data_IF_420324048832
#
_entry.id   IF_420324048832
#
_cell.length_a   1.000
_cell.length_b   1.000
_cell.length_c   1.000
_cell.angle_alpha   90.00
_cell.angle_beta   90.00
_cell.angle_gamma   90.00
#
_symmetry.space_group_name_H-M   'P 1'
#
loop_
_entity.id
_entity.type
_entity.pdbx_description
1 polymer ?
#
# COMPACT_ATOMS: atom_id res chain seq x y z
N UNK A 1 21.38 25.18 13.88
CA UNK A 1 21.97 24.41 14.68
C UNK A 1 20.60 23.00 14.14
N UNK A 2 19.66 23.85 14.45
CA UNK A 2 18.25 22.48 14.46
C UNK A 2 17.98 21.69 13.16
N UNK A 3 18.55 21.58 12.26
CA UNK A 3 18.57 21.89 10.72
C UNK A 3 19.44 20.65 10.70
N UNK A 4 20.52 20.16 11.46
CA UNK A 4 21.40 19.05 11.79
C UNK A 4 20.76 18.19 12.44
N UNK A 5 20.01 18.97 13.36
CA UNK A 5 19.54 17.56 14.46
C UNK A 5 18.15 16.86 14.02
N UNK A 6 17.32 17.52 13.10
CA UNK A 6 16.18 16.99 12.57
C UNK A 6 17.00 16.04 11.30
N UNK A 7 17.76 16.37 10.59
CA UNK A 7 18.60 15.40 9.70
C UNK A 7 18.99 13.89 10.11
N UNK A 8 19.44 13.85 11.67
CA UNK A 8 19.91 13.27 12.51
C UNK A 8 19.13 12.30 13.01
N UNK A 9 18.23 12.54 13.36
CA UNK A 9 16.93 12.12 14.45
C UNK A 9 16.15 11.38 12.88
N UNK A 10 15.89 11.97 11.61
CA UNK A 10 15.08 10.86 10.43
C UNK A 10 16.38 10.08 9.97
N UNK A 11 17.65 10.28 9.92
CA UNK A 11 18.42 8.91 9.56
C UNK A 11 18.43 8.34 11.12
N UNK A 12 17.94 8.11 11.77
CA UNK A 12 17.89 6.97 13.10
C UNK A 12 16.63 6.47 13.04
N UNK A 13 15.63 7.43 12.84
CA UNK A 13 13.86 6.76 12.41
C UNK A 13 14.45 5.61 11.05
N UNK A 14 14.80 6.37 10.08
CA UNK A 14 14.69 5.22 8.76
C UNK A 14 15.47 4.24 9.19
N UNK A 15 16.59 4.28 9.93
CA UNK A 15 17.63 3.04 10.00
C UNK A 15 16.46 1.91 11.10
N UNK A 16 15.85 2.49 12.31
CA UNK A 16 15.69 1.61 12.88
C UNK A 16 14.07 0.81 12.08
N UNK A 17 13.39 1.83 11.43
CA UNK A 17 12.14 1.03 10.61
C UNK A 17 12.71 0.02 9.69
N UNK A 18 14.18 0.20 8.89
CA UNK A 18 14.50 -0.65 7.67
C UNK A 18 14.82 -1.71 8.83
N UNK A 19 15.84 -1.74 9.68
CA UNK A 19 15.62 -3.21 11.29
C UNK A 19 14.57 -4.04 11.70
N UNK A 20 13.50 -3.05 11.95
CA UNK A 20 11.70 -3.61 12.40
C UNK A 20 11.54 -4.29 10.41
N UNK A 21 11.58 -3.60 9.24
CA UNK A 21 11.28 -4.60 8.31
C UNK A 21 12.24 -5.62 8.15
N UNK A 22 13.17 -5.79 8.29
CA UNK A 22 14.12 -6.98 8.14
C UNK A 22 13.47 -7.83 9.00
N UNK A 23 13.47 -7.94 10.49
CA UNK A 23 12.68 -8.75 11.04
C UNK A 23 11.76 -9.39 10.98
N UNK A 24 10.91 -8.47 10.41
CA UNK A 24 9.29 -8.77 10.10
C UNK A 24 8.80 -9.30 8.66
N UNK A 25 9.67 -9.09 7.74
CA UNK A 25 9.58 -9.32 6.44
C UNK A 25 9.53 -10.58 5.88
N UNK A 26 10.27 -11.69 6.64
CA UNK A 26 10.04 -13.16 6.59
C UNK A 26 8.62 -13.74 6.83
N UNK A 27 8.00 -12.90 7.92
CA UNK A 27 6.75 -13.24 8.36
C UNK A 27 5.68 -12.55 7.89
N UNK A 28 5.71 -11.75 7.45
CA UNK A 28 4.65 -11.25 6.37
C UNK A 28 4.65 -12.16 5.24
N UNK A 29 5.72 -12.10 4.22
CA UNK A 29 5.90 -12.74 3.30
C UNK A 29 4.79 -13.74 3.81
N UNK A 30 5.22 -14.87 4.79
CA UNK A 30 4.44 -16.10 4.97
C UNK A 30 3.14 -15.76 5.10
N UNK A 31 2.67 -15.04 6.05
CA UNK A 31 1.00 -14.78 6.02
C UNK A 31 0.41 -14.37 5.06
N UNK A 32 0.98 -13.64 3.99
CA UNK A 32 0.82 -13.12 3.05
C UNK A 32 0.31 -14.42 1.88
N UNK A 33 1.07 -15.33 1.77
CA UNK A 33 0.78 -16.51 0.98
C UNK A 33 0.13 -17.29 1.84
N UNK A 34 -0.13 -17.80 3.32
CA UNK A 34 -1.25 -18.00 3.65
C UNK A 34 -2.71 -17.52 3.54
N UNK A 35 -2.83 -16.39 3.44
CA UNK A 35 -3.81 -15.87 3.57
C UNK A 35 -4.04 -15.79 2.05
N UNK A 36 -3.58 -16.13 0.85
CA UNK A 36 -3.99 -16.48 -0.53
C UNK A 36 -4.59 -17.65 -0.57
N UNK A 37 -4.20 -18.48 0.20
CA UNK A 37 -4.57 -20.36 0.31
C UNK A 37 -6.10 -20.31 -0.53
N UNK A 38 -6.38 -21.40 -0.75
CA UNK A 38 -8.03 -21.44 -0.98
C UNK A 38 -8.61 -22.06 0.67
N UNK A 39 -9.74 -21.38 0.79
CA UNK A 39 -10.25 -21.36 2.00
C UNK A 39 -9.97 -23.00 2.33
N UNK A 40 -10.69 -24.07 1.58
CA UNK A 40 -10.36 -25.56 2.30
C UNK A 40 -8.76 -26.37 2.09
N UNK A 41 -7.91 -25.22 2.06
CA UNK A 41 -6.24 -25.86 2.40
C UNK A 41 -6.14 -25.17 3.70
N UNK A 42 -6.88 -24.01 4.12
CA UNK A 42 -5.82 -23.17 5.13
C UNK A 42 -5.54 -23.69 6.62
N UNK A 43 -6.46 -24.72 7.05
CA UNK A 43 -6.14 -25.30 7.79
C UNK A 43 -4.56 -25.82 8.21
N UNK A 44 -4.46 -26.79 7.03
CA UNK A 44 -3.55 -27.50 6.29
C UNK A 44 -2.08 -26.67 6.07
N UNK A 45 -2.03 -25.47 5.83
CA UNK A 45 -1.32 -24.99 5.65
C UNK A 45 -0.62 -23.82 6.88
N UNK A 46 -1.67 -23.33 7.52
CA UNK A 46 -1.65 -22.77 8.76
C UNK A 46 -1.63 -22.67 9.87
N UNK A 47 -2.43 -23.90 10.15
CA UNK A 47 -2.64 -23.88 11.87
C UNK A 47 -1.35 -24.40 12.55
N UNK A 48 -0.14 -25.04 12.20
CA UNK A 48 1.04 -24.76 12.70
C UNK A 48 1.98 -23.85 13.16
N UNK A 49 1.83 -22.61 11.80
CA UNK A 49 2.69 -21.78 11.55
C UNK A 49 2.20 -20.78 11.73
N UNK A 50 0.95 -20.29 11.96
CA UNK A 50 0.41 -19.01 12.82
C UNK A 50 0.50 -18.59 14.04
N UNK A 51 0.69 -19.53 15.29
CA UNK A 51 1.31 -18.66 16.58
C UNK A 51 2.54 -18.38 16.18
N UNK A 52 3.46 -18.97 16.03
CA UNK A 52 4.58 -18.14 15.35
C UNK A 52 4.98 -16.84 14.52
N UNK A 53 4.05 -16.43 13.78
CA UNK A 53 4.22 -15.65 13.10
C UNK A 53 3.44 -14.53 13.44
N UNK A 54 1.96 -14.70 14.27
CA UNK A 54 1.95 -14.26 15.46
C UNK A 54 2.66 -13.59 15.90
N UNK A 55 3.27 -14.21 17.00
CA UNK A 55 4.60 -13.95 17.67
C UNK A 55 5.31 -12.63 17.05
N UNK A 56 6.10 -13.07 15.79
CA UNK A 56 6.39 -12.42 15.12
C UNK A 56 5.79 -10.96 15.07
N UNK A 57 4.58 -10.83 14.41
CA UNK A 57 3.61 -9.65 14.23
C UNK A 57 3.80 -8.86 15.66
N UNK A 58 3.94 -9.60 16.96
CA UNK A 58 3.95 -8.80 18.13
C UNK A 58 5.07 -8.70 18.45
N UNK A 59 6.25 -9.26 18.49
CA UNK A 59 7.62 -8.20 18.53
C UNK A 59 7.91 -7.14 17.45
N UNK A 60 7.47 -7.27 16.34
CA UNK A 60 7.65 -6.26 15.22
C UNK A 60 7.01 -4.90 15.74
N UNK A 61 5.81 -5.22 16.62
CA UNK A 61 4.85 -3.97 17.03
C UNK A 61 5.14 -3.40 18.41
N UNK A 62 6.14 -4.31 19.35
CA UNK A 62 6.71 -4.06 20.60
C UNK A 62 7.96 -3.46 20.02
N UNK A 63 8.79 -3.70 18.85
CA UNK A 63 9.83 -3.12 18.56
C UNK A 63 10.00 -1.85 17.95
N UNK A 64 8.53 -1.66 17.06
CA UNK A 64 7.83 -0.59 16.35
C UNK A 64 7.45 0.80 18.08
N UNK A 65 6.93 0.34 18.98
CA UNK A 65 6.58 1.21 20.01
C UNK A 65 8.04 1.78 20.36
N UNK A 66 9.23 1.25 20.57
CA UNK A 66 10.77 1.89 21.29
C UNK A 66 10.87 2.62 19.82
N UNK A 67 10.54 2.85 19.05
CA UNK A 67 10.53 4.12 17.72
C UNK A 67 10.49 5.39 17.73
N UNK A 68 10.95 6.55 18.36
CA UNK A 68 10.45 7.75 18.53
C UNK A 68 10.26 8.35 17.15
N UNK A 69 9.22 8.39 16.73
CA UNK A 69 9.00 9.22 15.37
C UNK A 69 9.54 10.63 15.12
N UNK A 70 10.06 10.86 14.12
CA UNK A 70 10.77 12.27 13.16
C UNK A 70 9.57 13.04 13.58
N UNK A 71 9.73 14.33 13.93
CA UNK A 71 8.86 15.70 14.44
C UNK A 71 7.78 15.55 12.70
N UNK A 72 6.29 15.47 13.04
CA UNK A 72 5.49 15.34 11.74
C UNK A 72 5.59 14.61 11.28
N UNK A 73 5.87 13.10 11.60
CA UNK A 73 5.70 11.94 11.27
C UNK A 73 4.76 11.20 12.32
N UNK A 74 4.42 11.60 13.57
CA UNK A 74 3.82 10.67 14.17
C UNK A 74 2.69 10.35 13.74
N UNK A 75 1.81 10.76 13.27
CA UNK A 75 0.42 10.05 12.46
C UNK A 75 0.74 8.84 12.02
N UNK A 76 1.88 9.06 10.78
CA UNK A 76 2.28 7.69 10.19
C UNK A 76 2.80 6.77 10.89
N UNK A 77 3.40 7.56 12.20
CA UNK A 77 4.02 6.34 12.95
C UNK A 77 2.71 5.55 14.00
N UNK A 78 1.90 6.14 14.42
CA UNK A 78 0.62 5.54 14.94
C UNK A 78 -0.22 4.91 14.21
N UNK A 79 -0.14 5.19 12.85
CA UNK A 79 -0.76 4.17 11.68
C UNK A 79 -0.01 3.14 11.20
N UNK A 80 1.34 2.82 11.24
CA UNK A 80 1.79 2.05 11.42
C UNK A 80 1.88 0.62 12.83
N UNK A 81 1.76 1.63 14.23
CA UNK A 81 1.41 0.83 15.32
C UNK A 81 -0.20 -0.02 15.25
N UNK A 82 -1.14 0.73 15.17
CA UNK A 82 -2.38 0.34 14.84
C UNK A 82 -2.53 -0.97 13.45
N UNK A 83 -1.86 -0.76 12.45
CA UNK A 83 -1.67 -1.72 11.16
C UNK A 83 -1.05 -2.91 11.61
N UNK A 84 -0.32 -2.75 12.54
CA UNK A 84 0.45 -4.15 13.25
C UNK A 84 -0.49 -4.82 13.81
N UNK A 85 -1.15 -4.13 14.93
CA UNK A 85 -1.75 -4.46 16.52
C UNK A 85 -3.49 -5.52 15.52
N UNK A 86 -3.75 -4.78 14.71
CA UNK A 86 -4.62 -4.90 13.84
C UNK A 86 -4.30 -6.88 13.04
N UNK A 87 -3.15 -6.41 12.60
CA UNK A 87 -2.87 -7.46 11.57
C UNK A 87 -2.56 -8.89 12.63
N UNK A 88 -2.29 -8.15 13.85
CA UNK A 88 -1.84 -9.27 15.09
C UNK A 88 -2.89 -10.43 15.74
N UNK A 89 -4.12 -9.40 15.87
CA UNK A 89 -5.31 -9.87 16.58
C UNK A 89 -6.17 -10.21 14.85
N UNK A 90 -6.13 -9.89 14.30
CA UNK A 90 -6.80 -10.20 12.96
C UNK A 90 -6.30 -12.06 12.80
N UNK A 91 -5.08 -12.11 12.79
CA UNK A 91 -4.18 -13.35 12.60
C UNK A 91 -4.59 -14.16 14.02
N UNK A 92 -4.94 -14.02 14.84
CA UNK A 92 -5.00 -14.51 16.41
C UNK A 92 -6.34 -15.24 16.16
N UNK A 93 -7.34 -14.49 15.37
CA UNK A 93 -8.96 -14.88 15.13
C UNK A 93 -8.77 -15.95 14.38
N UNK A 94 -8.25 -15.65 12.89
CA UNK A 94 -7.98 -16.71 12.10
C UNK A 94 -7.53 -18.39 12.53
N UNK A 95 -6.25 -18.26 13.75
CA UNK A 95 -5.45 -19.00 14.59
C UNK A 95 -6.31 -20.11 15.12
N UNK A 96 -7.66 -19.04 15.92
CA UNK A 96 -8.41 -19.78 17.37
C UNK A 96 -9.13 -20.48 16.12
N UNK A 97 -10.49 -19.92 14.77
CA UNK A 97 -11.27 -20.53 14.02
C UNK A 97 -10.58 -21.71 13.27
N UNK A 98 -9.24 -21.85 12.97
CA UNK A 98 -8.57 -23.25 12.96
C UNK A 98 -8.40 -24.09 13.99
N UNK A 99 -7.74 -23.47 14.91
CA UNK A 99 -7.68 -24.66 16.12
C UNK A 99 -9.19 -25.25 16.63
N UNK A 100 -10.27 -24.52 16.45
CA UNK A 100 -11.30 -25.00 16.84
C UNK A 100 -12.36 -25.99 15.60
N UNK A 101 -11.58 -25.77 14.59
CA UNK A 101 -12.23 -26.42 13.36
C UNK A 101 -13.24 -26.43 13.08
N UNK A 102 -13.22 -24.58 12.87
CA UNK A 102 -14.85 -23.75 12.30
C UNK A 102 -13.89 -23.02 11.35
N UNK A 103 -14.40 -24.02 10.40
CA UNK A 103 -13.44 -23.57 8.83
C UNK A 103 -14.72 -22.67 8.23
N UNK A 104 -16.17 -22.61 8.30
CA UNK A 104 -16.77 -21.57 7.85
C UNK A 104 -16.58 -20.12 8.73
N UNK A 105 -16.19 -19.68 9.59
CA UNK A 105 -15.74 -18.68 10.43
C UNK A 105 -14.27 -18.26 9.77
N UNK A 106 -13.68 -19.35 9.86
CA UNK A 106 -12.30 -19.18 9.26
C UNK A 106 -12.50 -18.31 7.70
N UNK A 107 -13.36 -18.69 6.85
CA UNK A 107 -13.88 -18.14 5.47
C UNK A 107 -13.91 -17.12 5.65
N UNK A 108 -15.09 -17.01 6.41
CA UNK A 108 -15.24 -15.23 7.01
C UNK A 108 -14.88 -14.18 7.56
N UNK A 109 -13.20 -14.52 8.38
CA UNK A 109 -12.59 -13.82 8.74
C UNK A 109 -11.03 -13.64 7.26
N UNK A 110 -11.61 -14.44 6.26
CA UNK A 110 -10.23 -14.27 5.76
C UNK A 110 -9.93 -12.56 4.94
N UNK A 111 -11.26 -11.62 4.42
CA UNK A 111 -11.52 -10.73 3.60
C UNK A 111 -10.68 -9.78 4.63
N UNK A 112 -10.91 -9.66 6.20
CA UNK A 112 -10.61 -8.78 7.04
C UNK A 112 -9.25 -9.14 7.69
N UNK A 113 -8.42 -10.62 7.83
CA UNK A 113 -7.32 -10.72 8.06
C UNK A 113 -6.20 -10.28 6.71
N UNK A 114 -6.76 -10.45 5.27
CA UNK A 114 -6.46 -9.78 4.18
C UNK A 114 -6.35 -8.27 4.24
N UNK A 115 -7.13 -7.67 4.76
CA UNK A 115 -7.05 -6.46 5.02
C UNK A 115 -6.50 -5.52 5.62
N UNK A 116 -6.15 -6.38 6.48
CA UNK A 116 -5.17 -5.60 7.77
C UNK A 116 -3.63 -6.06 7.47
N UNK A 117 -3.08 -7.28 6.67
CA UNK A 117 -2.15 -7.74 6.59
C UNK A 117 -2.03 -6.34 5.30
N UNK A 118 -2.79 -6.13 4.13
CA UNK A 118 -2.41 -4.86 3.53
C UNK A 118 -2.37 -3.36 3.83
N UNK A 119 -3.02 -3.26 4.81
CA UNK A 119 -2.76 -2.03 5.64
C UNK A 119 -1.51 -2.14 6.46
N UNK A 120 -0.57 -3.33 6.68
CA UNK A 120 0.45 -3.22 7.33
C UNK A 120 1.70 -2.70 6.30
N UNK A 121 1.44 -3.18 5.30
CA UNK A 121 2.50 -3.00 3.57
C UNK A 121 2.17 -1.65 3.49
N UNK A 122 0.54 -0.84 3.57
CA UNK A 122 0.54 0.34 3.29
C UNK A 122 1.12 1.36 4.22
N UNK A 123 0.93 0.93 5.52
CA UNK A 123 1.70 1.49 6.70
C UNK A 123 3.25 1.41 6.63
N UNK A 124 3.82 0.64 5.99
CA UNK A 124 5.14 0.68 5.70
C UNK A 124 5.68 1.70 4.44
N UNK A 125 4.67 1.76 3.40
CA UNK A 125 5.27 2.50 2.16
C UNK A 125 4.76 4.06 2.42
N UNK A 126 4.05 4.39 3.53
CA UNK A 126 4.16 5.65 3.97
C UNK A 126 4.82 5.91 5.19
N UNK A 127 5.44 4.97 5.78
CA UNK A 127 6.55 5.46 6.83
C UNK A 127 7.95 5.78 6.08
N UNK A 128 8.47 5.11 5.46
CA UNK A 128 9.33 4.51 4.54
C UNK A 128 9.48 6.20 3.86
N UNK A 129 8.14 6.84 2.47
CA UNK A 129 8.43 7.68 2.28
C UNK A 129 8.00 8.83 2.62
N UNK A 130 6.94 9.26 3.60
CA UNK A 130 6.97 10.36 4.76
C UNK A 130 7.88 10.41 5.57
N UNK A 131 8.61 9.50 6.16
CA UNK A 131 9.97 9.75 7.18
C UNK A 131 10.37 10.37 6.28
N UNK A 132 10.87 10.87 5.38
CA UNK A 132 12.13 11.07 4.46
C UNK A 132 11.66 12.80 4.53
N UNK A 133 10.57 13.30 5.48
CA UNK A 133 10.08 14.72 5.32
C UNK A 133 9.11 15.52 4.53
N UNK A 134 8.48 14.80 3.22
CA UNK A 134 7.69 15.88 2.32
C UNK A 134 6.54 16.22 4.05
N UNK A 135 6.33 17.26 3.61
CA UNK A 135 5.71 18.42 4.63
C UNK A 135 3.94 17.85 4.79
N UNK A 136 3.06 17.67 5.63
CA UNK A 136 1.95 17.35 5.61
C UNK A 136 1.21 18.61 5.06
N UNK A 137 0.88 18.25 3.84
CA UNK A 137 -0.27 18.72 3.03
C UNK A 137 -1.77 18.87 4.15
N UNK A 138 -1.85 19.64 4.76
CA UNK A 138 -2.75 19.30 5.78
C UNK A 138 -3.96 18.61 5.04
N UNK A 139 -4.32 17.69 5.66
CA UNK A 139 -5.58 16.87 5.70
C UNK A 139 -6.65 17.87 5.97
N UNK A 140 -7.65 17.75 4.34
CA UNK A 140 -8.66 18.56 4.77
C UNK A 140 -9.56 18.43 5.62
N UNK A 141 -10.06 19.29 6.40
CA UNK A 141 -11.02 18.96 7.68
C UNK A 141 -12.40 18.44 7.20
N UNK A 142 -12.78 16.96 7.25
CA UNK A 142 -13.69 16.40 7.18
C UNK A 142 -15.23 17.27 6.92
N UNK A 143 -15.36 18.50 7.70
CA UNK A 143 -16.20 19.36 8.50
C UNK A 143 -16.12 20.56 7.31
N UNK A 144 -15.05 20.85 6.39
CA UNK A 144 -14.95 21.98 6.18
C UNK A 144 -15.08 22.15 4.31
N UNK A 145 -15.61 21.01 3.63
CA UNK A 145 -15.53 20.85 1.87
C UNK A 145 -17.19 21.17 1.98
N UNK A 146 -17.72 22.21 1.80
CA UNK A 146 -18.72 22.93 1.00
C UNK A 146 -17.93 22.57 -0.38
N UNK A 147 -18.38 21.08 -1.65
CA UNK A 147 -18.18 20.72 -2.64
C UNK A 147 -17.76 22.16 -3.52
N UNK A 148 -16.42 22.71 -4.16
CA UNK A 148 -16.39 23.75 -4.65
C UNK A 148 -16.46 21.88 -5.77
N UNK A 149 -17.36 22.15 -6.89
CA UNK A 149 -17.32 21.64 -7.96
C UNK A 149 -15.93 21.87 -9.35
N UNK A 150 -14.95 21.06 -8.61
CA UNK A 150 -13.43 20.97 -9.17
C UNK A 150 -13.96 20.84 -10.98
N UNK A 151 -14.20 21.46 -11.60
CA UNK A 151 -14.35 21.40 -12.91
C UNK A 151 -12.96 20.57 -13.77
N UNK A 152 -13.46 19.20 -14.24
CA UNK A 152 -12.20 18.62 -14.53
C UNK A 152 -11.65 19.86 -15.78
N UNK A 153 -10.54 20.03 -15.52
CA UNK A 153 -9.52 21.39 -16.30
C UNK A 153 -10.13 20.45 -18.30
N UNK A 154 -10.04 21.36 -18.57
CA UNK A 154 -10.43 20.61 -20.09
C UNK A 154 -8.79 20.23 -20.69
N UNK A 155 -7.71 20.59 -19.85
CA UNK A 155 -6.55 19.46 -20.69
C UNK A 155 -6.72 18.45 -20.19
N UNK A 156 -7.16 17.48 -18.80
CA UNK A 156 -7.54 16.46 -18.95
C UNK A 156 -8.33 15.16 -19.58
N UNK A 157 -9.75 15.86 -20.18
CA UNK A 157 -10.51 15.42 -20.89
C UNK A 157 -10.10 15.28 -22.08
N UNK A 158 -8.98 16.56 -22.57
CA UNK A 158 -8.49 16.19 -24.04
C UNK A 158 -7.19 15.48 -24.07
N UNK A 159 -6.59 15.38 -22.77
CA UNK A 159 -5.40 13.90 -23.06
C UNK A 159 -5.52 13.04 -23.08
N UNK A 160 -6.95 12.62 -22.33
CA UNK A 160 -7.73 11.18 -22.31
C UNK A 160 -8.29 10.78 -23.80
N UNK A 161 -9.14 11.82 -24.25
CA UNK A 161 -9.08 11.57 -25.86
C UNK A 161 -8.44 11.37 -26.59
N UNK A 162 -7.37 12.18 -26.23
CA UNK A 162 -6.26 11.79 -27.55
C UNK A 162 -5.68 10.42 -26.91
N UNK A 163 -5.60 9.91 -26.23
CA UNK A 163 -4.76 8.76 -25.62
C UNK A 163 -5.47 7.40 -26.52
N UNK A 164 -6.95 7.84 -25.50
CA UNK A 164 -7.92 6.48 -26.29
C UNK A 164 -8.19 6.41 -27.81
N UNK A 165 -7.89 7.88 -28.37
CA UNK A 165 -8.17 8.64 -29.91
C UNK A 165 -6.88 7.60 -30.22
N UNK A 166 -5.80 7.63 -30.01
CA UNK A 166 -4.93 6.87 -31.04
C UNK A 166 -4.39 5.89 -30.89
N UNK A 167 -4.90 5.42 -29.64
CA UNK A 167 -4.94 3.56 -29.57
C UNK A 167 -5.92 3.06 -30.64
N UNK A 168 -7.21 3.43 -30.60
CA UNK A 168 -8.05 2.93 -31.56
C UNK A 168 -7.24 3.24 -33.20
N UNK A 169 -7.10 4.25 -33.37
CA UNK A 169 -6.47 4.40 -34.78
C UNK A 169 -5.23 3.83 -35.20
N UNK A 170 -4.12 3.58 -34.16
CA UNK A 170 -3.32 2.32 -34.62
C UNK A 170 -3.65 1.22 -34.53
N UNK A 171 -4.67 0.64 -33.42
CA UNK A 171 -5.09 -0.93 -33.99
C UNK A 171 -5.70 -1.04 -35.19
N UNK A 172 -6.61 -0.01 -35.27
CA UNK A 172 -7.34 -0.23 -36.87
C UNK A 172 -6.55 0.23 -38.27
N UNK A 173 -5.34 0.70 -37.86
CA UNK A 173 -4.35 0.92 -38.88
C UNK A 173 -3.66 -0.59 -39.14
N UNK A 174 -3.46 -0.86 -38.15
CA UNK A 174 -2.59 -2.39 -38.40
C UNK A 174 -3.06 -3.32 -38.59
N UNK A 175 -4.42 -3.73 -39.08
CA UNK A 175 -5.43 -4.27 -39.42
C UNK A 175 -5.55 -4.42 -41.26
N UNK A 176 -5.29 -2.48 -41.19
CA UNK A 176 -5.72 -2.20 -43.08
C UNK A 176 -4.24 -2.43 -43.57
N UNK A 177 -3.20 -2.57 -43.17
CA UNK A 177 -1.83 -2.00 -43.49
C UNK A 177 -1.44 -1.16 -44.32
N UNK A 178 -1.98 0.13 -43.77
CA UNK A 178 -1.84 1.46 -44.23
C UNK A 178 -0.90 1.75 -43.65
N UNK A 179 0.65 2.19 -43.63
CA UNK A 179 1.65 2.77 -43.09
C UNK A 179 1.76 4.22 -42.74
N UNK A 180 1.08 5.27 -43.43
CA UNK A 180 1.14 6.56 -43.17
C UNK A 180 -0.17 6.97 -41.70
N UNK A 181 -1.22 5.75 -41.49
CA UNK A 181 -1.66 5.82 -40.41
C UNK A 181 -0.77 5.71 -39.02
N UNK A 182 -0.20 4.37 -39.25
CA UNK A 182 0.62 4.17 -38.57
C UNK A 182 1.54 5.12 -37.65
N UNK A 183 2.41 5.97 -38.70
CA UNK A 183 2.83 6.94 -38.16
C UNK A 183 2.29 7.91 -37.51
N UNK A 184 0.99 8.13 -38.02
CA UNK A 184 0.17 9.18 -37.44
C UNK A 184 -0.32 9.08 -35.80
N UNK A 185 -0.92 7.89 -35.77
CA UNK A 185 -1.23 7.07 -34.37
C UNK A 185 -0.44 7.25 -33.41
N UNK A 186 1.17 6.35 -33.90
CA UNK A 186 2.22 7.08 -33.14
C UNK A 186 2.79 8.32 -32.53
N UNK A 187 2.49 9.25 -33.43
CA UNK A 187 2.92 10.93 -33.25
C UNK A 187 1.65 11.47 -31.94
N UNK A 188 0.57 11.14 -31.97
CA UNK A 188 -0.76 11.47 -31.20
C UNK A 188 -0.52 10.69 -30.07
N UNK A 189 0.17 9.98 -29.92
CA UNK A 189 0.42 8.48 -28.55
C UNK A 189 1.86 9.33 -27.92
N UNK A 190 2.71 9.28 -28.83
CA UNK A 190 4.21 9.90 -28.06
C UNK A 190 3.58 11.41 -27.55
N UNK A 191 2.35 12.40 -28.09
CA UNK A 191 2.40 13.57 -27.83
C UNK A 191 1.51 13.38 -26.84
N UNK A 192 0.53 12.85 -26.50
CA UNK A 192 -0.25 12.63 -25.09
C UNK A 192 0.99 12.98 -24.14
N UNK A 193 1.72 11.44 -24.30
CA UNK A 193 3.14 11.48 -23.24
C UNK A 193 3.64 12.77 -22.93
N UNK A 194 3.94 13.33 -23.63
CA UNK A 194 4.24 14.91 -23.71
C UNK A 194 3.59 16.15 -22.82
N UNK A 195 2.25 15.54 -23.13
CA UNK A 195 1.17 16.88 -22.25
C UNK A 195 0.75 16.66 -20.67
N UNK A 196 1.33 15.09 -20.87
CA UNK A 196 1.16 14.70 -19.42
C UNK A 196 2.47 14.56 -18.49
N UNK A 197 3.02 15.71 -18.65
CA UNK A 197 4.36 15.77 -17.82
C UNK A 197 4.28 16.77 -16.41
N UNK A 198 4.65 16.50 -15.26
CA UNK A 198 4.20 17.24 -14.13
C UNK A 198 4.95 18.54 -14.28
#
# INVERSE_FOLDING_TARGET
>A
MERAVSRRDRQGYESAVADLWQSLGRALVRLERIAECPPDRLADEALDDLPGLQYGLHSAAEMAVGIEPPRGGEVVHEELLAALAQARDSTAEVGLALRTDDQELAEQLLPEWRGALFRVRLARLRAVERGTGRPLERAPDPLADEIPARGAGIPAVAASALVLGGAILFTAGAVLAAWPLWAAGLALFAGGFLLVRP
#
